data_IF_151950139767
#
_entry.id   IF_151950139767
#
_cell.length_a   1.000
_cell.length_b   1.000
_cell.length_c   1.000
_cell.angle_alpha   90.00
_cell.angle_beta   90.00
_cell.angle_gamma   90.00
#
_symmetry.space_group_name_H-M   'P 1'
#
loop_
_entity.id
_entity.type
_entity.pdbx_description
1 polymer ?
#
# COMPACT_ATOMS: atom_id res chain seq x y z
N UNK A 1 -6.91 -2.80 -12.16
CA UNK A 1 -5.58 -1.39 -11.91
C UNK A 1 -6.32 0.10 -11.93
N UNK A 2 -5.63 1.07 -10.86
CA UNK A 2 -6.32 2.27 -11.45
C UNK A 2 -5.32 3.44 -11.85
N UNK A 3 -5.79 3.87 -13.33
CA UNK A 3 -4.72 4.87 -13.99
C UNK A 3 -4.45 6.63 -13.36
N UNK A 4 -3.96 7.32 -12.61
CA UNK A 4 -3.68 8.59 -12.36
C UNK A 4 -2.85 9.17 -13.33
N UNK A 5 -3.44 9.87 -14.68
CA UNK A 5 -3.08 10.66 -15.42
C UNK A 5 -1.81 11.74 -15.09
N UNK A 6 -3.09 12.15 -13.85
CA UNK A 6 -2.60 13.80 -13.28
C UNK A 6 -2.08 13.49 -12.03
N UNK A 7 -1.07 13.42 -11.44
CA UNK A 7 -0.32 13.87 -10.08
C UNK A 7 0.40 14.67 -9.79
N UNK A 8 0.54 15.17 -8.35
CA UNK A 8 1.27 15.88 -7.83
C UNK A 8 2.97 16.33 -8.72
N UNK A 9 3.38 15.23 -8.81
CA UNK A 9 4.77 14.69 -9.18
C UNK A 9 4.57 14.94 -11.16
N UNK A 10 3.61 15.21 -12.01
CA UNK A 10 3.33 15.18 -13.24
C UNK A 10 3.53 13.61 -14.09
N UNK A 11 3.47 12.66 -13.25
CA UNK A 11 4.26 10.96 -13.44
C UNK A 11 2.95 10.50 -13.60
N UNK A 12 2.36 9.74 -14.56
CA UNK A 12 1.35 8.84 -14.68
C UNK A 12 1.58 7.70 -13.91
N UNK A 13 0.69 7.75 -12.83
CA UNK A 13 0.81 6.24 -11.84
C UNK A 13 -0.49 5.31 -11.97
N UNK A 14 0.57 4.20 -11.75
CA UNK A 14 -0.97 2.59 -11.97
C UNK A 14 -0.54 1.97 -10.62
N UNK A 15 -1.97 1.90 -10.14
CA UNK A 15 -2.43 1.45 -8.76
C UNK A 15 -2.64 0.25 -8.71
N UNK A 16 -2.26 -1.00 -8.60
CA UNK A 16 -3.14 -2.20 -8.73
C UNK A 16 -4.25 -2.34 -7.29
N UNK A 17 -5.19 -3.10 -7.90
CA UNK A 17 -6.47 -3.18 -6.83
C UNK A 17 -6.41 -4.41 -6.45
N UNK A 18 -6.20 -4.56 -4.75
CA UNK A 18 -6.46 -5.82 -4.58
C UNK A 18 -7.85 -6.46 -5.23
N UNK A 19 -8.12 -8.20 -5.12
CA UNK A 19 -9.02 -8.38 -5.33
C UNK A 19 -10.38 -7.92 -4.49
N UNK A 20 -9.61 -7.99 -2.89
CA UNK A 20 -11.36 -7.31 -2.31
C UNK A 20 -11.49 -5.66 -2.61
N UNK A 21 -11.04 -5.47 -2.89
CA UNK A 21 -10.94 -4.06 -3.14
C UNK A 21 -11.66 -4.02 -4.54
N UNK A 22 -11.47 -4.59 -5.33
CA UNK A 22 -11.84 -4.63 -6.76
C UNK A 22 -13.44 -5.14 -6.45
N UNK A 23 -13.38 -6.19 -5.38
CA UNK A 23 -15.46 -6.80 -5.34
C UNK A 23 -16.05 -5.47 -4.85
N UNK A 24 -15.33 -4.90 -3.95
CA UNK A 24 -16.11 -3.76 -3.35
C UNK A 24 -16.22 -2.25 -4.44
N UNK A 25 -14.98 -2.19 -4.99
CA UNK A 25 -15.32 -1.06 -6.28
C UNK A 25 -16.93 -1.91 -7.41
N UNK A 26 -16.69 -2.88 -7.55
CA UNK A 26 -17.56 -3.73 -8.86
C UNK A 26 -19.18 -3.28 -7.81
N UNK A 27 -19.45 -4.04 -6.65
CA UNK A 27 -20.47 -3.50 -5.85
C UNK A 27 -20.78 -2.19 -5.62
N UNK A 28 -19.92 -0.96 -5.21
CA UNK A 28 -20.23 0.36 -5.18
C UNK A 28 -20.86 0.79 -6.39
N UNK A 29 -19.98 0.22 -7.79
CA UNK A 29 -20.30 0.89 -9.25
C UNK A 29 -21.48 0.78 -9.23
N UNK A 30 -22.44 -0.98 -9.13
CA UNK A 30 -23.86 -1.10 -9.08
C UNK A 30 -24.52 0.01 -8.31
N UNK A 31 -24.50 0.05 -7.29
CA UNK A 31 -25.44 0.93 -6.57
C UNK A 31 -25.02 2.49 -7.25
N UNK A 32 -23.95 3.00 -7.66
CA UNK A 32 -24.16 4.34 -8.30
C UNK A 32 -24.59 4.44 -9.49
N UNK A 33 -24.68 3.66 -10.16
CA UNK A 33 -25.35 3.68 -11.74
C UNK A 33 -24.64 4.48 -12.49
N UNK A 34 -24.35 4.75 -13.57
CA UNK A 34 -23.92 5.55 -14.48
C UNK A 34 -23.00 5.14 -15.72
N UNK A 35 -22.86 5.62 -16.43
CA UNK A 35 -21.40 5.15 -17.85
C UNK A 35 -20.07 5.13 -17.41
N UNK A 36 -18.96 4.55 -18.35
CA UNK A 36 -18.16 4.40 -18.15
C UNK A 36 -17.05 5.79 -17.88
N UNK A 37 -17.71 6.80 -18.89
CA UNK A 37 -17.16 8.23 -19.01
C UNK A 37 -17.51 9.39 -17.34
N UNK A 38 -18.19 8.37 -16.42
CA UNK A 38 -18.76 9.26 -15.07
C UNK A 38 -17.88 9.05 -14.59
N UNK A 39 -17.88 9.93 -13.17
CA UNK A 39 -16.68 9.79 -12.25
C UNK A 39 -17.33 8.84 -11.40
N UNK A 40 -15.99 8.36 -10.91
CA UNK A 40 -16.48 7.09 -10.42
C UNK A 40 -16.78 7.54 -8.67
N UNK A 41 -16.28 8.66 -7.98
CA UNK A 41 -16.72 9.70 -7.25
C UNK A 41 -17.76 10.50 -7.24
N UNK A 42 -18.82 10.84 -7.32
CA UNK A 42 -19.53 12.15 -7.64
C UNK A 42 -20.35 12.53 -6.43
N UNK A 43 -20.79 13.46 -6.81
CA UNK A 43 -21.94 14.04 -5.53
C UNK A 43 -23.29 13.68 -6.12
N UNK A 44 -24.27 13.65 -5.42
CA UNK A 44 -26.01 13.22 -5.87
C UNK A 44 -26.56 13.93 -7.26
N UNK A 45 -25.81 15.19 -7.87
CA UNK A 45 -26.29 15.33 -9.37
C UNK A 45 -25.06 14.96 -9.99
N UNK A 46 -24.57 13.39 -9.81
CA UNK A 46 -23.34 13.08 -11.15
C UNK A 46 -22.51 13.52 -10.82
N UNK A 47 -22.24 14.70 -10.54
CA UNK A 47 -21.09 15.91 -11.09
C UNK A 47 -19.74 15.29 -9.95
N UNK A 48 -18.20 15.81 -10.15
CA UNK A 48 -17.30 15.31 -9.56
C UNK A 48 -18.08 15.80 -8.29
N UNK A 49 -16.99 14.88 -7.21
CA UNK A 49 -17.63 15.09 -5.95
C UNK A 49 -16.30 16.22 -5.40
N UNK A 50 -16.69 17.20 -4.73
CA UNK A 50 -15.65 17.80 -3.27
C UNK A 50 -14.79 17.22 -2.43
N UNK A 51 -13.12 17.42 -2.28
CA UNK A 51 -12.57 16.81 -1.61
C UNK A 51 -13.12 16.97 -0.26
N UNK A 52 -13.22 18.27 0.00
CA UNK A 52 -13.87 18.79 1.05
C UNK A 52 -14.79 17.57 1.53
N UNK A 53 -15.95 17.34 0.88
CA UNK A 53 -16.77 17.37 1.27
C UNK A 53 -16.78 15.92 1.31
N UNK A 54 -15.63 15.26 1.32
CA UNK A 54 -15.22 13.38 1.29
C UNK A 54 -14.67 13.43 2.44
N UNK A 55 -13.80 14.03 2.91
CA UNK A 55 -12.70 14.40 4.09
C UNK A 55 -13.68 14.85 5.24
N UNK A 56 -14.99 15.56 5.36
CA UNK A 56 -16.14 15.41 6.27
C UNK A 56 -16.67 14.19 6.11
N UNK A 57 -17.17 13.92 5.70
CA UNK A 57 -18.00 12.29 5.50
C UNK A 57 -17.09 11.26 5.99
N UNK A 58 -15.85 11.03 5.80
CA UNK A 58 -14.58 10.47 6.57
C UNK A 58 -14.63 10.51 8.25
N UNK A 59 -14.52 12.18 8.05
CA UNK A 59 -14.31 12.16 9.80
C UNK A 59 -15.44 11.93 10.60
N UNK A 60 -16.44 12.45 10.19
CA UNK A 60 -18.03 12.17 10.53
C UNK A 60 -17.82 10.56 11.33
N UNK A 61 -17.88 9.42 10.07
CA UNK A 61 -17.68 8.23 10.10
C UNK A 61 -17.00 7.77 10.96
N UNK A 62 -15.66 8.04 10.71
CA UNK A 62 -14.58 7.62 11.82
C UNK A 62 -15.17 8.15 13.36
N UNK A 63 -15.21 9.35 13.38
CA UNK A 63 -15.91 9.40 15.04
C UNK A 63 -16.73 8.96 15.28
N UNK A 64 -18.37 7.99 14.78
CA UNK A 64 -18.78 7.71 15.09
C UNK A 64 -18.54 6.01 14.88
N UNK A 65 -17.55 5.84 14.80
CA UNK A 65 -16.52 4.47 15.62
C UNK A 65 -15.79 4.49 16.78
N UNK A 66 -15.67 5.75 17.57
CA UNK A 66 -14.75 6.14 18.12
C UNK A 66 -13.70 6.39 18.21
N UNK A 67 -12.73 6.63 16.50
CA UNK A 67 -11.54 7.13 15.93
C UNK A 67 -12.02 8.60 16.10
N UNK A 68 -10.98 9.39 16.77
CA UNK A 68 -10.88 11.20 16.86
C UNK A 68 -10.02 11.61 16.48
N UNK A 69 -9.13 10.81 15.86
CA UNK A 69 -7.97 11.34 14.79
C UNK A 69 -8.40 10.89 13.45
N UNK A 70 -8.58 11.85 12.90
CA UNK A 70 -9.13 11.33 11.40
C UNK A 70 -8.69 12.53 10.07
N UNK A 71 -7.80 11.71 9.62
CA UNK A 71 -7.23 12.03 8.07
C UNK A 71 -7.21 11.48 6.81
N UNK A 72 -7.46 11.79 5.22
CA UNK A 72 -6.52 11.03 4.59
C UNK A 72 -4.89 10.30 4.40
N UNK A 73 -4.61 11.41 5.31
CA UNK A 73 -3.39 10.88 5.56
C UNK A 73 -2.90 10.04 6.52
N UNK A 74 -4.05 9.74 7.32
CA UNK A 74 -3.72 8.91 8.54
C UNK A 74 -3.89 7.36 8.21
N UNK A 75 -4.96 7.26 6.93
CA UNK A 75 -5.14 6.11 6.56
C UNK A 75 -4.18 5.56 5.75
N UNK A 76 -3.32 6.53 4.66
CA UNK A 76 -1.86 6.31 4.16
C UNK A 76 -1.24 5.96 4.68
N UNK A 77 -0.94 6.65 5.70
CA UNK A 77 0.36 5.57 7.21
C UNK A 77 0.10 4.59 7.51
N UNK A 78 -1.22 4.20 7.71
CA UNK A 78 -1.76 2.94 8.40
C UNK A 78 -1.41 2.15 7.58
N UNK A 79 -1.77 2.28 6.14
CA UNK A 79 -1.57 1.18 4.48
C UNK A 79 -0.09 1.12 4.86
N UNK A 80 0.80 1.87 4.43
CA UNK A 80 2.37 2.05 4.90
C UNK A 80 2.90 0.93 5.89
N UNK A 81 2.43 1.45 7.59
CA UNK A 81 2.67 1.09 8.47
C UNK A 81 2.32 -0.72 8.55
N UNK A 82 1.38 -0.97 7.99
CA UNK A 82 0.57 -2.61 7.70
C UNK A 82 1.46 -3.20 6.57
N UNK A 83 1.84 -2.61 5.48
CA UNK A 83 2.24 -3.17 4.60
C UNK A 83 4.04 -3.51 4.97
N UNK A 84 4.38 -2.54 5.36
CA UNK A 84 6.24 -2.66 6.30
C UNK A 84 5.68 -3.99 7.04
N UNK A 85 5.37 -4.49 8.09
CA UNK A 85 4.93 -5.48 9.29
C UNK A 85 4.49 -6.64 8.34
N UNK A 86 3.87 -6.55 7.56
CA UNK A 86 3.71 -7.46 6.69
C UNK A 86 4.67 -8.51 5.68
N UNK A 87 5.51 -7.60 5.48
CA UNK A 87 7.28 -7.56 4.63
C UNK A 87 7.13 -7.31 3.35
N UNK A 88 6.09 -6.78 2.89
CA UNK A 88 5.72 -5.89 2.12
C UNK A 88 7.27 -4.66 1.54
N UNK A 89 7.56 -5.29 0.16
CA UNK A 89 8.65 -4.29 -0.37
C UNK A 89 8.35 -3.10 -0.64
N UNK A 90 9.23 -2.18 0.31
CA UNK A 90 9.89 -0.93 0.47
C UNK A 90 9.38 -0.06 -1.28
N UNK A 91 10.03 -0.73 -2.03
CA UNK A 91 10.10 -0.01 -3.50
C UNK A 91 9.12 0.60 -4.39
N UNK A 92 8.51 -0.92 -3.73
CA UNK A 92 7.02 -1.16 -4.09
C UNK A 92 5.68 -0.15 -3.67
N UNK A 93 6.04 -0.19 -2.54
CA UNK A 93 5.69 1.28 -1.83
C UNK A 93 5.66 2.22 -2.23
N UNK A 94 6.70 2.49 -2.30
CA UNK A 94 7.09 3.88 -2.64
C UNK A 94 6.52 4.25 -3.83
N UNK A 95 6.08 2.96 -4.83
CA UNK A 95 5.78 3.61 -6.51
C UNK A 95 3.99 3.38 -5.76
N UNK A 96 3.84 2.78 -5.11
CA UNK A 96 1.78 2.98 -4.83
C UNK A 96 1.73 4.13 -4.36
N UNK A 97 2.27 4.82 -3.26
CA UNK A 97 2.38 6.14 -2.82
C UNK A 97 2.47 7.22 -3.28
N UNK A 98 3.66 7.03 -4.99
CA UNK A 98 3.66 8.03 -5.55
C UNK A 98 4.52 9.41 -4.61
N UNK A 99 5.51 8.61 -3.94
CA UNK A 99 6.59 9.51 -3.45
C UNK A 99 7.84 9.60 -4.26
N UNK A 100 8.17 10.46 -4.76
CA UNK A 100 9.55 10.82 -5.60
C UNK A 100 10.96 10.31 -4.68
N UNK A 101 10.67 10.74 -2.96
CA UNK A 101 11.95 10.63 -2.23
C UNK A 101 11.46 8.91 -1.23
N UNK A 102 12.21 8.41 -1.07
CA UNK A 102 12.45 7.54 -0.03
C UNK A 102 12.59 7.80 1.57
N UNK A 103 12.68 9.17 1.43
CA UNK A 103 12.57 10.07 3.06
C UNK A 103 11.36 9.65 3.90
N UNK A 104 10.79 9.36 3.66
CA UNK A 104 8.99 8.91 3.89
C UNK A 104 9.40 7.71 4.21
N UNK A 105 9.04 6.84 3.26
CA UNK A 105 9.58 4.95 3.65
C UNK A 105 10.33 4.80 4.56
N UNK A 106 11.82 5.76 4.73
CA UNK A 106 12.63 5.47 5.43
C UNK A 106 11.96 5.74 7.01
N UNK A 107 11.44 6.63 7.37
CA UNK A 107 10.89 6.81 8.76
C UNK A 107 10.26 5.50 9.05
N UNK A 108 9.14 5.07 8.06
CA UNK A 108 8.86 3.76 8.47
C UNK A 108 9.21 2.44 8.89
N UNK A 109 10.39 2.44 8.07
CA UNK A 109 11.31 1.61 7.96
C UNK A 109 12.43 1.37 9.23
N UNK A 110 12.46 2.45 9.73
CA UNK A 110 13.29 2.98 11.24
C UNK A 110 12.14 3.01 11.97
N UNK A 111 11.20 3.10 12.30
CA UNK A 111 10.03 2.72 13.07
C UNK A 111 9.65 1.65 13.02
N UNK A 112 9.51 0.98 12.37
CA UNK A 112 9.09 -0.62 12.03
C UNK A 112 9.55 -1.91 11.51
N UNK A 113 10.71 -0.98 11.14
CA UNK A 113 11.81 -2.28 10.67
C UNK A 113 12.96 -2.90 11.57
N UNK A 114 12.35 -4.50 11.65
CA UNK A 114 12.44 -4.99 12.63
C UNK A 114 13.34 -5.72 12.83
N UNK A 115 14.28 -6.43 13.54
CA UNK A 115 15.22 -7.34 13.71
C UNK A 115 15.50 -8.16 12.25
N UNK A 116 17.33 -8.18 12.01
CA UNK A 116 17.57 -8.13 10.90
C UNK A 116 17.54 -9.50 10.35
N UNK A 117 17.62 -10.59 11.51
CA UNK A 117 17.19 -11.92 11.67
C UNK A 117 15.80 -12.50 10.98
N UNK A 118 14.83 -11.19 11.17
CA UNK A 118 13.57 -12.20 11.03
C UNK A 118 13.21 -12.14 9.20
N UNK A 119 13.41 -13.46 8.62
CA UNK A 119 13.33 -13.95 7.22
C UNK A 119 14.88 -13.68 6.43
N UNK A 120 15.95 -13.69 7.39
CA UNK A 120 17.21 -13.75 7.01
C UNK A 120 17.77 -14.75 5.96
N UNK A 121 17.57 -15.99 6.45
CA UNK A 121 17.49 -17.18 5.98
C UNK A 121 16.41 -17.31 4.40
N UNK A 122 15.57 -17.39 4.37
CA UNK A 122 14.58 -17.21 3.38
C UNK A 122 15.38 -16.16 2.34
N UNK A 123 15.54 -14.78 2.88
CA UNK A 123 16.53 -14.16 1.42
C UNK A 123 17.68 -14.45 1.30
N UNK A 124 18.35 -15.01 2.13
CA UNK A 124 19.86 -15.80 1.97
C UNK A 124 20.38 -16.75 0.71
N UNK A 125 21.12 -16.15 -0.06
CA UNK A 125 21.29 -16.78 -1.34
C UNK A 125 21.61 -17.96 -0.94
N UNK A 126 22.88 -18.08 -0.03
CA UNK A 126 23.51 -19.38 0.43
C UNK A 126 22.58 -20.73 0.59
N UNK A 127 21.13 -20.04 1.57
CA UNK A 127 20.18 -21.18 1.58
C UNK A 127 19.63 -21.59 0.28
N UNK A 128 19.24 -21.17 -0.47
CA UNK A 128 18.84 -21.69 -1.65
C UNK A 128 19.62 -22.23 -2.56
N UNK A 129 20.86 -22.27 -2.65
CA UNK A 129 22.16 -22.25 -3.31
C UNK A 129 22.78 -23.68 -2.62
N UNK A 130 22.73 -24.18 -1.58
CA UNK A 130 23.41 -25.37 -0.98
C UNK A 130 22.13 -26.21 -0.70
N UNK A 131 22.13 -27.35 -1.53
CA UNK A 131 21.13 -28.82 -0.55
C UNK A 131 21.82 -29.30 0.38
N UNK A 132 20.72 -29.38 1.40
CA UNK A 132 20.76 -30.07 2.81
C UNK A 132 22.12 -31.15 3.29
N UNK A 133 22.19 -31.39 1.66
CA UNK A 133 23.14 -33.20 2.04
C UNK A 133 24.21 -32.51 1.31
N UNK A 134 24.82 -31.72 1.45
CA UNK A 134 26.41 -31.05 0.62
C UNK A 134 27.21 -30.52 0.86
N UNK A 135 27.39 -30.30 2.60
CA UNK A 135 28.28 -30.15 3.26
C UNK A 135 29.48 -31.20 3.40
N UNK A 136 30.63 -31.37 2.31
CA UNK A 136 31.81 -32.16 2.56
C UNK A 136 32.21 -31.71 3.66
N UNK A 137 32.69 -32.31 4.82
CA UNK A 137 33.76 -32.17 5.87
C UNK A 137 34.94 -32.31 4.99
N UNK A 138 35.81 -30.74 5.02
CA UNK A 138 36.73 -30.47 5.00
C UNK A 138 37.61 -30.89 6.24
N UNK A 139 38.83 -31.93 5.72
CA UNK A 139 39.52 -32.40 6.47
C UNK A 139 40.72 -31.25 6.36
N UNK A 140 40.69 -30.48 7.48
CA UNK A 140 42.17 -29.99 8.14
C UNK A 140 43.40 -30.81 8.40
N UNK A 141 43.96 -30.61 7.40
CA UNK A 141 45.72 -31.45 7.54
C UNK A 141 45.85 -30.85 9.08
N UNK A 142 46.64 -32.04 9.61
CA UNK A 142 47.74 -31.89 10.60
C UNK A 142 48.91 -31.51 10.61
#
# INVERSE_FOLDING_TARGET
MITLNHTKNRTAQIIPLSRTLANIMREYLKYRKGEAEDYVFCNTYGNKGDIRTYQDMLAAYNRSKGVEKTSAHLYRHTFAKKWILNGGDIFRLQKILGHSDLSVVKEYVQMFGNDLSVDFDKFNPLDRTVAPNGCKKIAMAK
#
